data_IF_553989984782
#
_entry.id   IF_553989984782
#
_cell.length_a   1.000
_cell.length_b   1.000
_cell.length_c   1.000
_cell.angle_alpha   90.00
_cell.angle_beta   90.00
_cell.angle_gamma   90.00
#
_symmetry.space_group_name_H-M   'P 1'
#
loop_
_entity.id
_entity.type
_entity.pdbx_description
1 polymer ?
#
# COMPACT_ATOMS: atom_id res chain seq x y z
N UNK A 1 8.14 -5.95 -3.21
CA UNK A 1 6.98 -5.00 -2.88
C UNK A 1 6.33 -5.65 -1.76
N UNK A 2 6.00 -4.63 -0.40
CA UNK A 2 5.79 -4.98 0.88
C UNK A 2 4.46 -5.16 1.07
N UNK A 3 4.47 -6.70 1.76
CA UNK A 3 2.67 -6.88 1.78
C UNK A 3 2.26 -7.03 2.83
N UNK A 4 1.58 -6.61 3.69
CA UNK A 4 0.30 -6.50 4.86
C UNK A 4 -0.51 -7.26 5.12
N UNK A 5 -1.37 -8.18 5.84
CA UNK A 5 -2.80 -8.16 5.84
C UNK A 5 -3.42 -6.69 5.97
N UNK A 6 -4.59 -7.23 5.82
CA UNK A 6 -6.01 -6.40 5.93
C UNK A 6 -6.73 -5.74 7.39
N UNK A 7 -5.81 -6.87 8.14
CA UNK A 7 -5.95 -6.85 9.53
C UNK A 7 -5.30 -5.91 10.47
N UNK A 8 -3.90 -6.10 9.56
CA UNK A 8 -2.73 -4.82 10.30
C UNK A 8 -2.70 -3.41 9.49
N UNK A 9 -3.30 -3.51 8.34
CA UNK A 9 -3.19 -1.96 7.25
C UNK A 9 -4.32 -1.55 8.01
N UNK A 10 -5.64 -2.03 8.34
CA UNK A 10 -6.64 -1.16 9.92
C UNK A 10 -6.16 -1.13 10.82
N UNK A 11 -5.43 -1.63 11.34
CA UNK A 11 -5.13 -1.22 12.55
C UNK A 11 -3.43 -0.14 12.74
N UNK A 12 -2.80 0.23 11.55
CA UNK A 12 -1.58 0.90 11.62
C UNK A 12 -2.04 2.04 10.54
N UNK A 13 -3.50 2.13 9.59
CA UNK A 13 -3.96 2.86 8.37
C UNK A 13 -2.35 3.90 8.38
N UNK A 14 -2.50 5.26 9.47
CA UNK A 14 -1.71 5.97 9.16
C UNK A 14 -0.32 5.80 8.77
N UNK A 15 0.56 4.53 9.57
CA UNK A 15 2.08 4.46 9.59
C UNK A 15 1.95 3.85 7.65
N UNK A 16 1.15 2.95 7.56
CA UNK A 16 0.99 2.42 6.36
C UNK A 16 0.96 3.73 4.99
N UNK A 17 -0.14 4.70 5.36
CA UNK A 17 0.31 5.47 4.23
C UNK A 17 1.10 6.70 4.67
N UNK A 18 2.09 6.37 5.08
CA UNK A 18 3.24 7.58 5.45
C UNK A 18 4.05 6.50 4.84
N UNK A 19 4.38 5.13 5.37
CA UNK A 19 5.56 4.25 3.91
C UNK A 19 5.11 4.60 2.41
N UNK A 20 3.50 4.07 2.40
CA UNK A 20 3.52 4.64 0.64
C UNK A 20 3.72 6.00 0.34
N UNK A 21 3.70 7.07 1.24
CA UNK A 21 3.52 8.07 0.78
C UNK A 21 5.26 8.44 0.56
N UNK A 22 6.06 8.93 1.67
CA UNK A 22 7.05 9.63 2.06
C UNK A 22 8.19 8.26 1.55
N UNK A 23 7.72 6.95 1.78
CA UNK A 23 8.80 5.67 1.79
C UNK A 23 9.21 5.43 0.17
N UNK A 24 8.20 5.83 -0.67
CA UNK A 24 7.85 5.64 -1.88
C UNK A 24 7.62 4.23 -2.69
N UNK A 25 6.88 3.17 -1.73
CA UNK A 25 7.00 1.89 -1.32
C UNK A 25 5.60 1.27 -1.66
N UNK A 26 5.39 0.72 -2.39
CA UNK A 26 4.02 0.07 -2.89
C UNK A 26 3.80 -0.98 -2.18
N UNK A 27 2.31 -1.30 -1.49
CA UNK A 27 2.21 -1.90 -0.47
C UNK A 27 0.94 -2.55 -1.54
N UNK A 28 0.87 -4.00 -0.84
CA UNK A 28 0.25 -5.05 -1.22
C UNK A 28 -0.52 -5.29 -0.15
N UNK A 29 -1.97 -5.07 -0.35
CA UNK A 29 -2.57 -5.52 1.21
C UNK A 29 -3.21 -6.89 0.76
N UNK A 30 -3.28 -8.03 1.48
CA UNK A 30 -4.12 -9.19 1.52
C UNK A 30 -4.93 -9.49 2.40
N UNK A 31 -5.44 -10.24 1.87
CA UNK A 31 -6.85 -11.45 2.93
C UNK A 31 -6.97 -12.39 3.30
N UNK A 32 -6.87 -13.45 4.31
CA UNK A 32 -6.52 -15.11 4.27
C UNK A 32 -5.49 -15.37 3.26
N UNK A 33 -4.27 -14.84 2.63
CA UNK A 33 -3.26 -14.71 2.17
C UNK A 33 -3.14 -14.29 0.61
N UNK A 34 -4.64 -14.18 0.36
CA UNK A 34 -4.59 -13.71 -1.00
C UNK A 34 -4.71 -12.09 -1.15
N UNK A 35 -4.20 -11.54 -2.55
CA UNK A 35 -3.92 -10.25 -2.91
C UNK A 35 -5.33 -9.74 -2.87
N UNK A 36 -5.35 -8.40 -2.02
CA UNK A 36 -6.48 -7.51 -2.01
C UNK A 36 -6.72 -6.37 -3.16
N UNK A 37 -6.05 -5.62 -2.46
CA UNK A 37 -5.53 -4.08 -3.08
C UNK A 37 -3.96 -3.74 -3.32
N UNK A 38 -3.44 -2.49 -3.76
CA UNK A 38 -2.25 -2.47 -4.03
C UNK A 38 -2.24 -0.68 -3.44
N UNK A 39 -1.81 -0.31 -2.29
CA UNK A 39 -1.57 1.26 -2.01
C UNK A 39 -0.89 1.28 -2.44
N UNK A 40 -0.87 2.79 -3.93
CA UNK A 40 0.08 3.46 -4.19
C UNK A 40 0.15 4.61 -4.18
N UNK A 41 1.07 5.51 -4.43
CA UNK A 41 1.03 6.92 -3.77
C UNK A 41 0.59 7.89 -5.24
N UNK A 42 -0.16 8.91 -4.95
CA UNK A 42 -0.41 9.92 -6.18
C UNK A 42 0.26 10.11 -7.21
N UNK A 43 1.80 10.36 -6.49
CA UNK A 43 3.19 10.51 -7.75
C UNK A 43 3.21 9.22 -8.59
N UNK A 44 3.27 7.71 -8.08
CA UNK A 44 3.58 6.98 -8.53
C UNK A 44 2.51 6.47 -9.66
N UNK A 45 1.10 7.02 -9.21
CA UNK A 45 -0.13 6.87 -10.23
C UNK A 45 0.15 7.99 -11.09
N UNK A 46 0.60 8.83 -10.98
CA UNK A 46 0.46 10.19 -12.09
C UNK A 46 1.83 9.88 -13.04
N UNK A 47 2.66 9.03 -12.94
CA UNK A 47 3.78 8.08 -13.37
C UNK A 47 3.84 6.99 -14.25
N UNK A 48 2.48 6.78 -14.14
CA UNK A 48 2.07 5.53 -14.30
C UNK A 48 0.80 5.79 -15.53
N UNK A 49 0.79 6.91 -15.54
CA UNK A 49 -0.39 7.10 -16.56
C UNK A 49 -0.53 8.15 -18.06
N UNK A 50 1.38 8.02 -18.12
CA UNK A 50 2.16 8.58 -18.87
C UNK A 50 2.80 7.05 -19.79
#
# INVERSE_FOLDING_TARGET
MKSVTAKYARQNFAEVLNEVHFGRKNILITRSGKPLVVLISTRDLKQKKK
#
